data_IF_351120490641
#
_entry.id   IF_351120490641
#
_cell.length_a   1.000
_cell.length_b   1.000
_cell.length_c   1.000
_cell.angle_alpha   90.00
_cell.angle_beta   90.00
_cell.angle_gamma   90.00
#
_symmetry.space_group_name_H-M   'P 1'
#
loop_
_entity.id
_entity.type
_entity.pdbx_description
1 polymer ?
#
# COMPACT_ATOMS: atom_id res chain seq x y z
N UNK A 1 -17.24 -25.45 32.34
CA UNK A 1 -17.48 -24.02 32.14
C UNK A 1 -16.15 -23.61 31.51
N UNK A 2 -15.09 -24.67 31.63
CA UNK A 2 -13.14 -24.47 30.59
C UNK A 2 -14.12 -24.21 29.29
N UNK A 3 -14.89 -24.98 28.81
CA UNK A 3 -15.35 -25.40 27.56
C UNK A 3 -15.63 -24.20 26.21
N UNK A 4 -16.86 -23.65 27.49
CA UNK A 4 -17.21 -22.17 27.53
C UNK A 4 -16.58 -21.48 27.51
N UNK A 5 -15.60 -21.48 28.33
CA UNK A 5 -14.45 -20.14 28.51
C UNK A 5 -13.50 -19.95 27.05
N UNK A 6 -12.77 -21.44 26.37
CA UNK A 6 -12.48 -21.53 25.54
C UNK A 6 -13.06 -20.92 23.94
N UNK A 7 -14.61 -21.34 24.02
CA UNK A 7 -15.36 -20.87 23.08
C UNK A 7 -14.89 -19.29 22.69
N UNK A 8 -15.69 -18.65 24.28
CA UNK A 8 -15.51 -17.41 24.63
C UNK A 8 -14.07 -16.84 23.80
N UNK A 9 -12.94 -17.50 24.20
CA UNK A 9 -11.78 -16.62 23.83
C UNK A 9 -11.63 -16.98 22.18
N UNK A 10 -11.89 -17.87 21.65
CA UNK A 10 -11.97 -18.39 20.42
C UNK A 10 -12.82 -17.82 19.66
N UNK A 11 -14.03 -17.16 19.84
CA UNK A 11 -14.90 -15.95 19.30
C UNK A 11 -14.14 -14.59 19.30
N UNK A 12 -13.89 -14.66 20.84
CA UNK A 12 -13.43 -12.86 20.56
C UNK A 12 -11.83 -13.19 20.14
N UNK A 13 -11.04 -13.89 19.49
CA UNK A 13 -10.09 -13.72 18.57
C UNK A 13 -10.20 -13.73 17.23
N UNK A 14 -11.75 -14.40 17.21
CA UNK A 14 -12.09 -14.54 15.44
C UNK A 14 -12.60 -12.48 15.21
N UNK A 15 -13.39 -11.99 16.40
CA UNK A 15 -13.84 -10.77 16.16
C UNK A 15 -12.65 -9.94 15.80
N UNK A 16 -11.77 -10.18 16.85
CA UNK A 16 -10.54 -9.43 16.70
C UNK A 16 -9.24 -9.13 15.85
N UNK A 17 -9.72 -10.44 14.85
CA UNK A 17 -8.88 -10.66 13.48
C UNK A 17 -9.46 -9.92 12.23
N UNK A 18 -10.99 -9.96 12.59
CA UNK A 18 -11.69 -9.54 11.42
C UNK A 18 -11.52 -8.42 11.34
N UNK A 19 -11.70 -7.51 13.05
CA UNK A 19 -11.61 -6.11 12.98
C UNK A 19 -9.75 -5.31 12.84
N UNK A 20 -8.42 -6.30 12.47
CA UNK A 20 -7.34 -6.16 11.86
C UNK A 20 -7.80 -6.38 10.34
N UNK A 21 -7.98 -7.11 9.83
CA UNK A 21 -8.42 -7.59 8.43
C UNK A 21 -9.63 -5.86 7.83
N UNK A 22 -10.26 -5.50 8.51
CA UNK A 22 -11.16 -4.28 7.94
C UNK A 22 -10.09 -3.47 7.92
N UNK A 23 -9.53 -3.15 8.93
CA UNK A 23 -8.53 -2.08 8.82
C UNK A 23 -7.61 -2.50 7.91
N UNK A 24 -6.68 -3.16 7.14
CA UNK A 24 -6.08 -3.61 5.95
C UNK A 24 -6.89 -3.39 4.55
N UNK A 25 -7.95 -3.67 4.11
CA UNK A 25 -9.17 -3.30 3.35
C UNK A 25 -9.25 -2.05 3.23
N UNK A 26 -9.46 -1.12 4.42
CA UNK A 26 -9.62 0.07 4.24
C UNK A 26 -8.14 0.51 4.08
N UNK A 27 -7.09 0.71 4.39
CA UNK A 27 -5.66 0.94 3.95
C UNK A 27 -5.67 0.94 2.91
N UNK A 28 -5.92 -0.78 1.99
CA UNK A 28 -5.21 -0.56 0.09
C UNK A 28 -6.78 -0.04 0.18
N UNK A 29 -7.38 0.01 0.22
CA UNK A 29 -9.12 0.51 -0.27
C UNK A 29 -8.59 2.40 -0.59
N UNK A 30 -8.34 3.00 0.58
CA UNK A 30 -7.97 4.17 0.45
C UNK A 30 -6.45 4.65 -0.30
N UNK A 31 -5.22 3.61 -0.64
CA UNK A 31 -4.27 3.79 -1.01
C UNK A 31 -4.30 3.58 -2.71
N UNK A 32 -5.44 2.91 -3.02
CA UNK A 32 -6.07 2.34 -4.55
C UNK A 32 -6.67 3.61 -5.01
N UNK A 33 -7.72 4.20 -3.88
CA UNK A 33 -8.18 5.81 -4.55
C UNK A 33 -7.35 6.78 -4.93
N UNK A 34 -6.46 6.96 -3.52
CA UNK A 34 -5.05 7.85 -3.71
C UNK A 34 -4.12 8.04 -4.94
N UNK A 35 -4.00 6.48 -5.64
CA UNK A 35 -3.06 6.33 -6.94
C UNK A 35 -4.05 6.35 -8.06
N UNK A 36 -5.56 6.41 -7.61
CA UNK A 36 -6.74 6.69 -8.89
C UNK A 36 -6.54 8.00 -9.59
N UNK A 37 -6.40 9.14 -8.09
CA UNK A 37 -6.94 10.43 -8.32
C UNK A 37 -5.40 10.67 -8.97
N UNK A 38 -4.05 10.33 -8.58
CA UNK A 38 -3.40 10.72 -9.24
C UNK A 38 -2.61 10.40 -10.42
N UNK A 39 -3.02 9.14 -11.35
CA UNK A 39 -2.92 8.45 -12.01
C UNK A 39 -4.29 9.41 -13.47
N UNK A 40 -4.81 9.67 -12.56
CA UNK A 40 -6.12 10.02 -13.66
C UNK A 40 -5.43 11.77 -13.67
N UNK A 41 -5.00 12.66 -12.78
CA UNK A 41 -4.40 13.89 -13.55
C UNK A 41 -3.37 13.67 -14.27
N UNK A 42 -2.41 12.93 -14.15
CA UNK A 42 -1.32 12.42 -14.83
C UNK A 42 -1.71 12.16 -16.98
N UNK A 43 -2.81 11.11 -17.17
CA UNK A 43 -3.48 10.93 -17.74
C UNK A 43 -4.22 12.36 -18.62
N UNK A 44 -4.68 12.92 -18.01
CA UNK A 44 -5.56 14.24 -18.66
C UNK A 44 -4.26 14.91 -18.67
N UNK A 45 -3.17 15.76 -17.99
CA UNK A 45 -1.49 16.22 -18.66
C UNK A 45 -1.13 15.74 -19.85
N UNK A 46 -0.67 14.58 -20.19
CA UNK A 46 -0.59 13.90 -21.25
C UNK A 46 -1.57 14.22 -22.16
N UNK A 47 -3.03 13.38 -21.94
CA UNK A 47 -3.74 14.04 -23.55
C UNK A 47 -3.82 15.47 -23.65
N UNK A 48 -3.77 16.45 -22.72
CA UNK A 48 -3.84 17.94 -22.79
C UNK A 48 -2.55 18.06 -23.64
N UNK A 49 -1.40 17.46 -23.59
CA UNK A 49 -0.11 17.64 -24.25
C UNK A 49 -0.17 17.17 -25.65
N UNK A 50 -0.88 15.82 -26.11
CA UNK A 50 -1.49 15.75 -27.23
C UNK A 50 -1.81 16.13 -28.15
N UNK A 51 -3.51 16.81 -27.62
CA UNK A 51 -4.55 17.56 -28.33
C UNK A 51 -4.12 19.37 -28.35
N UNK A 52 -3.28 20.12 -27.37
CA UNK A 52 -2.99 21.69 -27.22
C UNK A 52 -1.46 22.13 -27.68
N UNK A 53 -0.99 20.90 -27.92
CA UNK A 53 0.75 21.30 -28.44
C UNK A 53 0.58 21.39 -30.07
N UNK A 54 0.87 22.69 -30.58
CA UNK A 54 0.83 22.76 -32.02
C UNK A 54 2.74 22.68 -31.73
N UNK A 55 2.98 21.44 -32.59
CA UNK A 55 4.15 21.06 -32.95
C UNK A 55 4.93 21.81 -34.20
N UNK A 56 5.86 22.77 -34.34
CA UNK A 56 6.39 23.41 -35.03
C UNK A 56 6.43 22.18 -36.24
N UNK A 57 6.52 22.76 -37.54
CA UNK A 57 6.72 21.73 -38.60
C UNK A 57 7.91 21.73 -39.18
N UNK A 58 8.72 22.75 -39.26
CA UNK A 58 10.63 22.43 -39.04
C UNK A 58 11.17 21.17 -37.93
N UNK A 59 10.74 20.84 -36.84
CA UNK A 59 10.96 20.02 -35.65
C UNK A 59 11.12 18.57 -36.91
N UNK A 60 12.29 17.99 -35.96
CA UNK A 60 12.65 16.90 -36.92
C UNK A 60 11.84 15.61 -36.09
N UNK A 61 11.57 14.56 -37.76
CA UNK A 61 10.51 13.68 -38.12
C UNK A 61 10.29 12.55 -36.70
N UNK A 62 11.48 12.65 -36.27
CA UNK A 62 11.95 11.46 -35.65
C UNK A 62 11.75 11.67 -33.81
N UNK A 63 11.89 13.11 -33.54
CA UNK A 63 11.70 13.65 -32.21
C UNK A 63 10.42 14.05 -32.39
N UNK A 64 9.29 14.20 -33.41
CA UNK A 64 7.88 14.32 -33.02
C UNK A 64 7.23 12.95 -33.14
N UNK A 65 7.45 11.77 -33.64
CA UNK A 65 7.56 10.51 -33.75
C UNK A 65 7.50 10.47 -32.08
N UNK A 66 8.56 10.07 -31.46
CA UNK A 66 9.27 9.50 -30.27
C UNK A 66 8.18 10.85 -29.24
N UNK A 67 8.37 11.53 -29.25
CA UNK A 67 7.18 12.59 -28.53
C UNK A 67 5.84 11.89 -28.46
N UNK A 68 5.53 11.96 -29.56
CA UNK A 68 4.26 11.10 -29.46
C UNK A 68 3.67 9.73 -28.72
N UNK A 69 4.93 8.77 -29.13
CA UNK A 69 4.90 7.78 -28.69
C UNK A 69 5.05 7.63 -27.33
N UNK A 70 6.18 8.05 -26.70
CA UNK A 70 6.47 8.54 -25.18
C UNK A 70 5.07 8.84 -24.75
N UNK A 71 4.62 10.11 -25.17
CA UNK A 71 3.09 10.85 -24.22
C UNK A 71 1.97 9.90 -24.32
N UNK A 72 1.91 8.94 -25.41
CA UNK A 72 0.78 8.24 -25.54
C UNK A 72 0.70 6.98 -24.90
N UNK A 73 2.21 6.31 -24.75
CA UNK A 73 2.49 5.30 -23.57
C UNK A 73 2.31 6.11 -22.47
N UNK A 74 2.54 6.87 -21.59
CA UNK A 74 2.47 7.88 -20.27
C UNK A 74 0.62 7.24 -20.33
N UNK A 75 0.50 8.47 -21.06
CA UNK A 75 -1.58 8.39 -21.00
C UNK A 75 -1.87 6.64 -20.55
N UNK A 76 -1.34 5.87 -21.83
CA UNK A 76 -2.03 4.59 -21.45
C UNK A 76 -1.69 3.74 -20.21
N UNK A 77 -0.74 3.65 -19.90
CA UNK A 77 0.07 3.50 -18.26
C UNK A 77 -0.91 4.34 -17.27
N UNK A 78 -0.98 5.16 -17.46
CA UNK A 78 -1.69 5.75 -16.52
C UNK A 78 -3.08 5.47 -16.04
N UNK A 79 -3.82 5.75 -17.15
CA UNK A 79 -4.46 4.85 -17.78
C UNK A 79 -5.45 3.51 -16.87
N UNK A 80 -4.68 2.52 -17.24
CA UNK A 80 -4.54 1.30 -16.95
C UNK A 80 -4.45 1.43 -15.45
N UNK A 81 -3.36 1.91 -14.78
CA UNK A 81 -3.33 2.44 -13.42
C UNK A 81 -4.67 2.75 -12.77
N UNK A 82 -5.06 3.71 -13.30
CA UNK A 82 -6.86 4.35 -12.75
C UNK A 82 -7.93 2.79 -13.02
N UNK A 83 -7.99 1.93 -13.74
CA UNK A 83 -8.96 1.30 -14.54
C UNK A 83 -9.01 0.16 -13.16
N UNK A 84 -7.29 -0.46 -13.01
CA UNK A 84 -6.98 -1.31 -11.91
C UNK A 84 -7.42 -0.76 -10.66
N UNK A 85 -7.40 0.29 -10.07
CA UNK A 85 -7.28 0.75 -8.73
C UNK A 85 -8.83 1.32 -8.32
N UNK A 86 -9.22 1.27 -9.48
CA UNK A 86 -10.48 1.90 -9.27
C UNK A 86 -11.65 0.45 -9.35
N UNK A 87 -11.16 -0.39 -10.44
CA UNK A 87 -11.91 -2.04 -9.57
C UNK A 87 -11.77 -2.37 -8.29
N UNK A 88 -10.37 -2.31 -8.14
CA UNK A 88 -9.87 -2.82 -6.40
C UNK A 88 -10.33 -2.30 -5.70
N UNK A 89 -10.86 -1.25 -5.80
CA UNK A 89 -11.62 0.24 -4.62
C UNK A 89 -12.98 -0.46 -4.65
N UNK A 90 -13.71 -1.18 -5.93
CA UNK A 90 -14.99 -1.08 -5.49
C UNK A 90 -15.07 -2.85 -5.14
N UNK A 91 -14.61 -3.71 -5.79
CA UNK A 91 -14.70 -4.86 -6.00
C UNK A 91 -13.64 -5.70 -4.65
N UNK A 92 -12.99 -5.13 -4.44
CA UNK A 92 -12.16 -5.40 -2.81
C UNK A 92 -13.29 -5.64 -2.03
N UNK A 93 -14.02 -4.27 -1.55
CA UNK A 93 -14.40 -4.26 -0.30
C UNK A 93 -15.74 -5.32 -0.88
N UNK A 94 -16.55 -4.96 -1.95
CA UNK A 94 -17.58 -6.23 -2.45
C UNK A 94 -17.40 -7.43 -1.83
N UNK A 95 -16.50 -8.34 -2.47
CA UNK A 95 -16.08 -9.54 -2.09
C UNK A 95 -16.17 -9.73 -0.41
N UNK A 96 -15.64 -8.88 0.33
CA UNK A 96 -15.58 -8.56 1.54
C UNK A 96 -16.66 -8.96 2.61
N UNK A 97 -17.68 -7.79 1.91
CA UNK A 97 -19.21 -7.54 2.22
C UNK A 97 -20.44 -8.39 2.11
N UNK A 98 -19.98 -9.51 0.81
CA UNK A 98 -20.82 -9.81 0.02
C UNK A 98 -20.90 -11.26 -0.14
N UNK A 99 -19.01 -11.79 0.04
CA UNK A 99 -18.92 -13.23 -0.26
C UNK A 99 -19.22 -13.73 1.33
N UNK A 100 -19.12 -15.27 0.84
CA UNK A 100 -19.13 -16.24 1.93
C UNK A 100 -18.54 -16.04 2.82
N UNK A 101 -19.01 -16.69 4.34
CA UNK A 101 -18.14 -16.39 5.70
C UNK A 101 -16.69 -16.90 5.23
N UNK A 102 -15.41 -15.68 5.61
CA UNK A 102 -14.43 -15.67 5.60
C UNK A 102 -13.61 -15.63 4.43
N UNK A 103 -14.43 -15.09 3.35
CA UNK A 103 -13.95 -14.32 2.41
C UNK A 103 -13.33 -12.62 2.79
N UNK A 104 -13.26 -12.60 3.75
CA UNK A 104 -12.56 -11.08 3.86
C UNK A 104 -10.90 -11.29 3.28
N UNK A 105 -10.79 -12.59 3.77
CA UNK A 105 -9.07 -12.75 3.85
C UNK A 105 -8.55 -12.58 2.13
N UNK A 106 -9.41 -13.69 1.38
CA UNK A 106 -9.11 -13.70 0.05
C UNK A 106 -9.69 -12.36 -0.38
N UNK A 107 -10.51 -11.61 -0.03
CA UNK A 107 -10.75 -9.73 -0.75
C UNK A 107 -9.58 -9.42 -0.29
N UNK A 108 -9.04 -9.07 0.96
CA UNK A 108 -7.76 -8.39 1.20
C UNK A 108 -6.13 -8.74 0.52
N UNK A 109 -6.39 -10.37 0.45
CA UNK A 109 -5.01 -10.72 -0.40
C UNK A 109 -4.74 -10.41 -1.85
N UNK A 110 -6.06 -10.90 -2.37
CA UNK A 110 -6.46 -10.08 -3.92
C UNK A 110 -5.92 -8.58 -4.26
N UNK A 111 -6.35 -7.61 -3.16
CA UNK A 111 -5.92 -6.62 -3.16
C UNK A 111 -4.41 -6.00 -3.24
N UNK A 112 -3.76 -6.87 -1.88
CA UNK A 112 -2.32 -6.00 -1.92
C UNK A 112 -1.74 -6.75 -3.25
N UNK A 113 -1.99 -7.92 -3.81
CA UNK A 113 -1.55 -7.97 -5.13
C UNK A 113 -1.37 -7.12 -6.42
N UNK A 114 -2.91 -7.56 -6.50
CA UNK A 114 -3.07 -6.27 -7.38
C UNK A 114 -2.79 -5.42 -7.48
N UNK A 115 -3.27 -4.62 -6.19
CA UNK A 115 -2.30 -3.10 -6.03
C UNK A 115 -1.16 -3.23 -6.50
N UNK A 116 0.02 -3.77 -6.00
CA UNK A 116 1.37 -4.07 -6.43
C UNK A 116 1.31 -3.38 -8.50
N UNK A 117 0.80 -4.77 -9.26
CA UNK A 117 0.36 -4.15 -10.63
C UNK A 117 0.16 -3.36 -11.12
N UNK A 118 -0.82 -2.72 -10.20
CA UNK A 118 -1.26 -0.96 -10.31
C UNK A 118 -0.12 0.34 -10.32
N UNK A 119 0.27 -0.07 -8.91
CA UNK A 119 1.49 0.91 -8.85
C UNK A 119 2.35 0.92 -9.51
N UNK A 120 3.07 -0.50 -10.18
CA UNK A 120 3.99 -0.33 -11.31
C UNK A 120 3.79 0.23 -12.47
N UNK A 121 2.62 -0.03 -12.96
CA UNK A 121 1.89 0.45 -14.25
C UNK A 121 1.61 1.85 -13.76
N UNK A 122 1.45 2.84 -12.55
CA UNK A 122 1.69 4.11 -12.32
C UNK A 122 2.94 4.49 -12.49
N UNK A 123 4.10 3.84 -11.68
CA UNK A 123 5.47 4.69 -11.91
C UNK A 123 5.93 5.13 -13.07
N UNK A 124 5.62 3.66 -13.75
CA UNK A 124 6.49 3.36 -15.18
C UNK A 124 5.67 4.46 -15.74
N UNK A 125 4.26 5.05 -15.99
CA UNK A 125 3.45 5.97 -16.56
C UNK A 125 3.99 7.12 -15.82
N UNK A 126 4.57 7.21 -14.68
CA UNK A 126 5.30 8.66 -14.21
C UNK A 126 6.55 9.13 -15.14
N UNK A 127 7.30 7.91 -14.86
CA UNK A 127 8.53 8.12 -15.35
C UNK A 127 8.29 8.47 -16.89
N UNK A 128 7.49 7.46 -17.86
CA UNK A 128 7.13 7.80 -19.17
C UNK A 128 7.20 9.42 -19.71
N UNK A 129 5.86 10.03 -18.46
CA UNK A 129 5.74 11.35 -18.28
C UNK A 129 6.83 12.38 -18.47
N UNK A 130 7.68 12.32 -17.27
CA UNK A 130 8.96 12.60 -17.11
C UNK A 130 9.72 12.58 -18.64
N UNK A 131 9.87 11.89 -19.14
CA UNK A 131 10.72 11.65 -20.44
C UNK A 131 10.02 12.38 -21.48
N UNK A 132 8.40 12.35 -21.96
CA UNK A 132 7.83 13.01 -22.98
C UNK A 132 8.10 14.28 -21.79
N UNK A 133 8.00 15.29 -21.13
CA UNK A 133 8.14 16.57 -20.46
C UNK A 133 9.73 16.96 -21.21
N UNK A 134 10.68 15.98 -21.39
CA UNK A 134 12.23 16.03 -21.78
C UNK A 134 12.22 16.56 -23.34
N UNK A 135 11.51 15.36 -23.58
CA UNK A 135 11.30 15.64 -25.61
C UNK A 135 10.78 17.04 -25.77
N UNK A 136 9.89 17.39 -25.27
CA UNK A 136 8.79 18.33 -25.31
C UNK A 136 9.29 19.26 -25.36
N UNK A 137 10.74 19.61 -24.40
CA UNK A 137 11.33 20.68 -24.32
C UNK A 137 12.65 21.26 -25.70
N UNK A 138 13.28 19.81 -26.20
CA UNK A 138 13.36 19.55 -27.20
C UNK A 138 13.13 20.09 -28.61
N UNK A 139 11.81 19.90 -28.62
CA UNK A 139 10.57 20.57 -29.88
C UNK A 139 10.24 21.83 -29.92
N UNK A 140 10.23 22.28 -28.59
CA UNK A 140 9.68 23.55 -28.38
C UNK A 140 10.48 24.52 -28.52
N UNK A 141 11.80 24.97 -27.73
CA UNK A 141 12.67 25.40 -26.95
C UNK A 141 14.22 25.31 -28.09
N UNK A 142 14.55 26.67 -28.38
CA UNK A 142 15.92 26.62 -28.84
C UNK A 142 17.50 25.68 -28.12
N UNK A 143 18.08 25.23 -28.39
CA UNK A 143 19.15 24.15 -27.94
C UNK A 143 19.67 24.46 -26.46
N UNK A 144 20.07 25.56 -25.97
CA UNK A 144 20.65 26.11 -24.69
C UNK A 144 19.31 26.00 -23.96
N UNK A 145 17.75 26.78 -24.13
CA UNK A 145 17.13 26.60 -22.98
C UNK A 145 15.98 25.28 -23.20
N UNK A 146 15.97 24.62 -24.35
CA UNK A 146 15.65 23.13 -24.36
C UNK A 146 17.00 22.06 -23.15
N UNK A 147 17.86 22.80 -23.25
CA UNK A 147 19.09 21.81 -22.46
C UNK A 147 19.08 21.97 -20.52
N UNK A 148 18.61 23.52 -20.52
CA UNK A 148 18.28 23.75 -19.09
C UNK A 148 16.96 23.56 -18.66
N UNK A 149 15.84 23.16 -19.47
CA UNK A 149 14.90 22.79 -19.54
C UNK A 149 14.88 21.38 -18.94
N UNK A 150 15.08 20.81 -19.53
CA UNK A 150 15.76 19.08 -19.86
C UNK A 150 16.36 18.24 -18.31
N UNK A 151 17.45 19.37 -18.32
CA UNK A 151 18.30 19.16 -16.73
C UNK A 151 17.43 19.38 -15.91
N UNK A 152 16.40 20.10 -15.54
CA UNK A 152 15.86 20.46 -14.59
C UNK A 152 14.53 19.36 -14.62
N UNK A 153 14.35 18.89 -15.51
CA UNK A 153 13.08 17.68 -15.55
C UNK A 153 13.89 16.40 -14.98
N UNK A 154 14.67 16.18 -15.48
CA UNK A 154 15.63 15.17 -15.20
C UNK A 154 16.18 14.98 -13.93
N UNK A 155 16.70 16.26 -13.18
CA UNK A 155 16.61 16.65 -11.71
C UNK A 155 15.50 16.60 -11.08
N UNK A 156 14.58 16.95 -11.19
CA UNK A 156 13.56 16.20 -10.50
C UNK A 156 13.11 14.82 -10.81
N UNK A 157 13.39 14.27 -11.82
CA UNK A 157 12.89 12.68 -11.99
C UNK A 157 13.76 12.38 -10.99
N UNK A 158 15.02 12.57 -10.68
CA UNK A 158 16.21 11.55 -10.05
C UNK A 158 15.86 12.23 -8.73
N UNK A 159 15.50 13.12 -8.51
CA UNK A 159 15.11 13.20 -6.95
C UNK A 159 13.92 12.35 -6.52
N UNK A 160 12.75 12.78 -6.86
CA UNK A 160 11.49 11.81 -6.88
C UNK A 160 12.20 10.37 -6.76
N UNK A 161 12.79 9.66 -8.04
CA UNK A 161 13.02 8.53 -7.44
C UNK A 161 14.31 8.28 -6.37
N UNK A 162 14.58 9.11 -5.71
CA UNK A 162 15.44 9.15 -5.10
C UNK A 162 15.18 9.32 -3.77
N UNK A 163 14.23 10.00 -3.47
CA UNK A 163 12.95 9.90 -2.06
C UNK A 163 12.11 8.90 -2.41
N UNK A 164 12.11 8.60 -3.15
CA UNK A 164 10.77 7.31 -3.21
C UNK A 164 11.69 5.81 -3.20
N UNK A 165 12.82 5.26 -3.16
CA UNK A 165 13.60 4.38 -2.72
C UNK A 165 13.91 4.74 -1.54
N UNK A 166 14.49 6.39 -1.18
CA UNK A 166 14.78 6.04 0.40
C UNK A 166 13.25 5.95 1.47
N UNK A 167 12.16 6.50 0.86
CA UNK A 167 11.35 6.38 1.83
C UNK A 167 10.93 4.85 1.76
N UNK A 168 10.66 4.23 0.96
CA UNK A 168 10.47 2.90 0.77
C UNK A 168 11.71 2.00 1.47
N UNK A 169 12.80 1.68 1.42
CA UNK A 169 13.88 1.22 2.12
C UNK A 169 13.20 1.44 3.43
N UNK A 170 12.76 2.79 3.66
CA UNK A 170 12.78 2.90 5.40
C UNK A 170 11.81 1.94 5.76
N UNK A 171 10.63 2.34 5.24
CA UNK A 171 9.61 1.71 5.79
C UNK A 171 9.21 -0.12 5.01
N UNK A 172 10.04 -0.39 4.38
CA UNK A 172 10.45 -2.12 4.12
C UNK A 172 10.78 -2.56 5.71
N UNK A 173 9.47 -3.33 6.24
CA UNK A 173 9.55 -4.23 7.16
C UNK A 173 9.89 -5.93 6.62
N UNK A 174 11.31 -6.26 6.62
CA UNK A 174 11.34 -8.03 6.73
C UNK A 174 10.33 -9.10 6.56
N UNK A 175 9.49 -8.40 7.37
CA UNK A 175 8.53 -9.63 7.74
C UNK A 175 7.01 -8.92 7.99
N UNK A 176 6.20 -8.82 7.34
CA UNK A 176 4.83 -8.56 6.93
C UNK A 176 4.27 -9.25 8.00
N UNK A 177 3.76 -9.19 8.81
CA UNK A 177 2.64 -9.92 9.98
C UNK A 177 1.21 -9.64 8.98
N UNK A 178 0.76 -9.83 8.29
CA UNK A 178 -0.97 -9.83 8.10
C UNK A 178 -2.09 -10.62 9.12
N UNK A 179 -3.19 -9.69 9.43
CA UNK A 179 -3.93 -10.78 9.95
C UNK A 179 -4.21 -11.64 9.54
N UNK A 180 -3.34 -12.44 8.87
CA UNK A 180 -3.75 -13.90 8.87
C UNK A 180 -3.38 -15.16 9.71
N UNK A 181 -4.82 -15.62 10.45
CA UNK A 181 -3.99 -16.85 11.25
C UNK A 181 -4.20 -17.95 10.58
N UNK A 182 -3.68 -18.77 9.83
CA UNK A 182 -3.91 -20.66 9.44
C UNK A 182 -4.22 -21.10 10.60
N UNK A 183 -4.89 -22.03 10.47
CA UNK A 183 -5.51 -23.50 11.23
C UNK A 183 -4.18 -24.46 11.93
N UNK A 184 -3.43 -24.15 10.46
CA UNK A 184 -2.13 -25.41 11.08
C UNK A 184 -1.32 -24.46 12.21
N UNK A 185 -1.50 -23.31 12.68
CA UNK A 185 -1.07 -23.14 14.08
C UNK A 185 -1.37 -23.73 15.33
N UNK A 186 -2.97 -23.87 15.37
CA UNK A 186 -3.53 -24.64 16.37
C UNK A 186 -2.95 -26.40 16.42
N UNK A 187 -3.33 -26.79 14.73
CA UNK A 187 -3.16 -28.10 14.70
C UNK A 187 -1.74 -28.85 15.43
N UNK A 188 -0.37 -27.75 14.99
CA UNK A 188 0.74 -28.25 15.60
C UNK A 188 0.83 -27.33 17.29
N UNK A 189 -0.07 -27.02 17.77
CA UNK A 189 -0.32 -26.84 19.67
C UNK A 189 -0.90 -28.18 19.91
N UNK A 190 -2.08 -28.80 18.88
CA UNK A 190 -2.36 -29.88 19.70
C UNK A 190 -1.59 -31.11 19.33
N UNK A 191 -0.20 -30.90 19.05
CA UNK A 191 0.55 -32.05 19.04
C UNK A 191 1.71 -31.94 20.00
N UNK A 192 2.08 -30.88 20.54
CA UNK A 192 2.78 -30.30 22.12
C UNK A 192 1.91 -30.93 23.50
N UNK A 193 2.56 -32.05 23.67
CA UNK A 193 2.50 -32.46 25.16
C UNK A 193 2.17 -31.14 25.84
N UNK A 194 0.85 -31.43 26.65
CA UNK A 194 0.50 -30.49 27.56
C UNK A 194 1.17 -29.74 28.73
N UNK A 195 1.74 -28.40 28.70
CA UNK A 195 2.42 -27.82 29.35
C UNK A 195 2.87 -28.10 30.69
N UNK A 196 4.26 -29.17 31.19
CA UNK A 196 4.44 -29.27 32.19
C UNK A 196 3.75 -28.60 33.40
N UNK A 197 3.49 -29.06 34.38
CA UNK A 197 2.16 -28.48 35.45
C UNK A 197 3.24 -26.92 36.28
N UNK A 198 4.30 -27.54 36.24
CA UNK A 198 5.45 -26.33 36.78
C UNK A 198 5.40 -25.43 35.70
N UNK A 199 5.26 -25.33 34.50
CA UNK A 199 5.23 -24.03 33.46
C UNK A 199 4.18 -23.44 34.04
N UNK A 200 2.93 -23.89 34.11
CA UNK A 200 1.57 -23.46 33.73
C UNK A 200 1.52 -22.47 35.42
N UNK A 201 2.10 -23.21 36.15
CA UNK A 201 1.64 -22.94 37.41
C UNK A 201 2.91 -21.58 37.85
N UNK A 202 3.98 -21.54 37.53
CA UNK A 202 4.99 -20.23 36.81
C UNK A 202 4.23 -18.98 36.43
N UNK A 203 3.38 -18.95 35.56
CA UNK A 203 2.92 -18.44 34.88
C UNK A 203 1.93 -18.13 35.45
N UNK A 204 1.00 -18.37 36.02
CA UNK A 204 -0.16 -17.86 36.72
C UNK A 204 0.43 -17.12 37.50
N UNK A 205 1.75 -17.51 38.68
CA UNK A 205 2.22 -16.97 39.79
C UNK A 205 2.87 -15.79 39.04
N UNK A 206 3.58 -15.91 37.91
CA UNK A 206 3.71 -14.07 37.24
C UNK A 206 2.56 -13.25 37.00
N UNK A 207 1.98 -13.93 36.10
CA UNK A 207 0.14 -13.31 36.17
C UNK A 207 0.09 -12.43 37.55
N UNK A 208 -0.22 -12.82 38.36
CA UNK A 208 -0.64 -12.70 39.86
C UNK A 208 0.13 -11.68 40.53
N UNK A 209 1.44 -11.78 40.45
CA UNK A 209 2.70 -10.99 40.71
C UNK A 209 2.92 -9.43 40.13
N UNK A 210 2.59 -9.28 38.69
CA UNK A 210 2.37 -8.21 38.17
C UNK A 210 1.19 -7.59 38.25
N UNK A 211 -0.38 -8.22 38.66
CA UNK A 211 -1.34 -7.78 39.31
C UNK A 211 -1.05 -6.61 40.16
N UNK A 212 -0.61 -7.82 41.24
CA UNK A 212 -0.41 -6.94 42.64
C UNK A 212 0.90 -6.11 42.47
N UNK A 213 1.37 -5.92 41.93
CA UNK A 213 2.72 -5.04 41.48
C UNK A 213 2.07 -3.67 41.13
N UNK A 214 1.19 -3.86 40.32
CA UNK A 214 0.25 -2.98 39.11
C UNK A 214 -0.82 -2.27 40.17
N UNK A 215 -1.59 -2.91 41.23
CA UNK A 215 -2.07 -2.32 42.57
C UNK A 215 -1.46 -1.66 43.12
N UNK A 216 -0.45 -2.18 44.07
CA UNK A 216 0.60 -1.28 44.51
C UNK A 216 0.95 0.05 44.26
N UNK A 217 1.56 -0.05 42.84
CA UNK A 217 1.88 1.37 42.35
C UNK A 217 0.76 2.30 42.30
N UNK A 218 -0.59 1.73 41.73
CA UNK A 218 -1.53 3.22 41.94
C UNK A 218 -1.93 3.40 43.16
N UNK A 219 -1.66 2.45 44.35
CA UNK A 219 -2.29 3.00 45.63
C UNK A 219 -1.10 4.11 46.03
N UNK A 220 0.37 3.81 45.67
CA UNK A 220 1.66 4.59 45.77
C UNK A 220 1.62 5.94 45.45
N UNK A 221 1.03 6.18 44.04
CA UNK A 221 1.09 7.39 43.55
C UNK A 221 -0.38 7.71 44.36
N UNK A 222 -1.40 6.93 44.67
CA UNK A 222 -2.47 7.82 44.85
C UNK A 222 -1.94 8.81 46.67
N UNK A 223 -1.27 8.45 47.00
CA UNK A 223 -0.57 8.42 48.58
C UNK A 223 0.06 9.95 48.51
N UNK A 224 0.78 9.93 47.43
CA UNK A 224 1.57 11.22 46.75
C UNK A 224 0.81 12.82 46.73
N UNK A 225 -0.55 12.23 46.35
CA UNK A 225 -1.59 13.51 45.93
C UNK A 225 -2.21 13.99 46.96
N UNK A 226 -2.27 13.33 48.20
CA UNK A 226 -2.35 14.01 49.73
C UNK A 226 -1.62 15.08 50.17
#
# INVERSE_FOLDING_TARGET
>A
MLFADKRALETNLKVNLLAIREKELNYYTQNCLAVCTQSALLAGFAYSGLTQVAIPEDAGYVLKLLYLIVTTTAMCLELIAVMNTTLLSMMGPGLALRGPDGSMHPAVEGMVIEYNTAYICFVLGLIAFHFSAALFAWLMFTWGVAFFVSSCVVSSLYMLMRYASRVFNRFRTAEVVTGRFSGEEMVNSEGSAPPNQRDLASLITGQQTRHYNMEQASLAEAQRHE
#
